data_IF_850837617536
#
_entry.id   IF_850837617536
#
_cell.length_a   1.000
_cell.length_b   1.000
_cell.length_c   1.000
_cell.angle_alpha   90.00
_cell.angle_beta   90.00
_cell.angle_gamma   90.00
#
_symmetry.space_group_name_H-M   'P 1'
#
loop_
_entity.id
_entity.type
_entity.pdbx_description
1 polymer ?
#
# COMPACT_ATOMS: atom_id res chain seq x y z
N UNK A 1 -7.42 -15.66 -8.50
CA UNK A 1 -6.80 -14.76 -7.73
C UNK A 1 -8.45 -14.27 -7.66
N UNK A 2 -8.22 -14.13 -6.10
CA UNK A 2 -9.34 -13.72 -5.51
C UNK A 2 -9.26 -12.51 -4.61
N UNK A 3 -9.63 -11.07 -5.80
CA UNK A 3 -9.06 -10.01 -4.83
C UNK A 3 -9.94 -9.77 -3.79
N UNK A 4 -10.64 -10.42 -3.46
CA UNK A 4 -12.07 -9.97 -2.27
C UNK A 4 -11.34 -10.80 -1.21
N UNK A 5 -10.58 -12.28 -0.95
CA UNK A 5 -9.94 -12.91 -0.16
C UNK A 5 -8.78 -12.09 0.54
N UNK A 6 -7.94 -11.26 -0.53
CA UNK A 6 -6.75 -10.75 -0.36
C UNK A 6 -7.02 -8.70 0.61
N UNK A 7 -8.09 -8.14 -0.11
CA UNK A 7 -8.69 -7.57 0.62
C UNK A 7 -9.16 -7.08 2.46
N UNK A 8 -9.76 -8.54 2.18
CA UNK A 8 -10.16 -9.00 3.40
C UNK A 8 -8.92 -9.32 4.62
N UNK A 9 -7.87 -10.05 3.79
CA UNK A 9 -6.62 -10.36 4.89
C UNK A 9 -5.90 -8.97 5.25
N UNK A 10 -6.00 -8.12 4.01
CA UNK A 10 -5.35 -6.75 4.22
C UNK A 10 -6.00 -5.97 5.49
N UNK A 11 -7.32 -5.84 5.19
CA UNK A 11 -8.06 -5.32 6.52
C UNK A 11 -8.16 -5.72 7.48
N UNK A 12 -7.94 -7.29 7.30
CA UNK A 12 -7.92 -7.48 9.00
C UNK A 12 -6.41 -7.50 9.71
N UNK A 13 -5.03 -7.44 9.08
CA UNK A 13 -4.46 -7.13 9.39
C UNK A 13 -3.70 -6.04 10.04
N UNK A 14 -4.37 -4.92 8.94
CA UNK A 14 -4.52 -3.16 9.61
C UNK A 14 -4.92 -3.35 11.07
N UNK A 15 -5.99 -3.88 11.28
CA UNK A 15 -6.72 -3.74 12.60
C UNK A 15 -5.26 -4.36 13.90
N UNK A 16 -3.94 -4.71 13.64
CA UNK A 16 -3.42 -4.77 14.39
C UNK A 16 -1.95 -3.72 14.15
N UNK A 17 -2.34 -1.91 13.28
CA UNK A 17 -1.40 -1.46 13.52
C UNK A 17 -1.50 -0.58 14.86
N UNK A 18 -0.68 0.28 14.91
CA UNK A 18 -0.43 0.63 16.84
C UNK A 18 -1.24 2.29 16.85
N UNK A 19 -1.70 3.01 15.76
CA UNK A 19 -2.47 3.92 16.04
C UNK A 19 -3.87 3.92 15.21
N UNK A 20 -4.71 3.93 15.21
CA UNK A 20 -6.60 4.02 14.36
C UNK A 20 -6.15 5.16 13.32
N UNK A 21 -5.15 5.95 13.50
CA UNK A 21 -4.84 6.95 11.72
C UNK A 21 -4.49 5.87 10.99
N UNK A 22 -3.13 5.12 11.26
CA UNK A 22 -2.77 4.01 10.19
C UNK A 22 -3.88 3.46 9.83
N UNK A 23 -4.51 3.18 10.53
CA UNK A 23 -5.10 1.87 10.45
C UNK A 23 -6.97 2.53 8.96
N UNK A 24 -6.81 3.74 9.33
CA UNK A 24 -8.18 4.60 8.81
C UNK A 24 -7.23 4.73 7.35
N UNK A 25 -6.00 5.75 7.42
CA UNK A 25 -5.72 5.80 6.52
C UNK A 25 -5.24 4.23 5.70
N UNK A 26 -4.92 3.46 5.76
CA UNK A 26 -4.37 2.37 4.87
C UNK A 26 -5.86 1.79 4.51
N UNK A 27 -7.07 1.74 5.24
CA UNK A 27 -8.25 1.08 5.26
C UNK A 27 -9.01 1.54 4.01
N UNK A 28 -8.84 3.03 4.09
CA UNK A 28 -9.17 3.82 2.60
C UNK A 28 -8.87 3.70 1.50
N UNK A 29 -7.11 3.85 1.74
CA UNK A 29 -6.73 2.98 0.48
C UNK A 29 -6.81 2.07 0.09
N UNK A 30 -6.55 1.08 0.64
CA UNK A 30 -6.54 -0.18 0.01
C UNK A 30 -7.98 -0.34 -0.64
N UNK A 31 -9.05 -0.13 -0.08
CA UNK A 31 -10.48 -0.14 -0.54
C UNK A 31 -10.69 0.81 -1.86
N UNK A 32 -10.39 1.55 -1.87
CA UNK A 32 -10.15 2.70 -3.33
C UNK A 32 -9.49 2.41 -4.01
N UNK A 33 -8.24 1.76 -3.97
CA UNK A 33 -7.13 1.03 -5.40
C UNK A 33 -7.73 -0.15 -5.10
N UNK A 34 -8.41 -1.23 -4.54
CA UNK A 34 -9.62 -2.76 -5.17
C UNK A 34 -10.50 -2.07 -6.18
N UNK A 35 -10.59 -1.11 -5.64
CA UNK A 35 -12.19 -0.87 -6.82
C UNK A 35 -11.99 -0.53 -7.91
N UNK A 36 -10.88 0.53 -8.11
CA UNK A 36 -10.63 1.74 -9.25
C UNK A 36 -10.12 -0.03 -10.18
N UNK A 37 -9.25 -0.98 -9.47
CA UNK A 37 -8.60 -2.06 -10.47
C UNK A 37 -9.38 -3.00 -10.74
N UNK A 38 -10.95 -2.99 -10.32
CA UNK A 38 -12.20 -4.19 -10.35
C UNK A 38 -12.66 -4.19 -11.99
N UNK A 39 -12.31 -2.80 -12.86
CA UNK A 39 -12.47 -2.86 -14.50
C UNK A 39 -11.43 -2.93 -15.29
N UNK A 40 -10.08 -3.29 -15.12
CA UNK A 40 -8.86 -3.69 -15.75
C UNK A 40 -8.85 -5.04 -15.86
N UNK A 41 -8.57 -4.90 -17.03
CA UNK A 41 -8.66 -6.58 -17.99
C UNK A 41 -7.19 -7.22 -18.46
N UNK A 42 -5.97 -5.86 -18.62
CA UNK A 42 -4.94 -6.47 -18.80
C UNK A 42 -4.16 -7.19 -17.67
N UNK A 43 -3.76 -8.30 -17.92
CA UNK A 43 -3.54 -9.43 -17.34
C UNK A 43 -2.21 -9.42 -16.49
N UNK A 44 -1.33 -8.78 -17.59
CA UNK A 44 0.20 -8.67 -16.63
C UNK A 44 -0.18 -7.36 -15.36
N UNK A 45 -0.74 -6.19 -15.81
CA UNK A 45 -1.52 -5.05 -14.96
C UNK A 45 -1.54 -6.18 -13.62
N UNK A 46 -2.82 -6.91 -13.91
CA UNK A 46 -3.53 -7.60 -12.77
C UNK A 46 -2.52 -8.12 -11.58
N UNK A 47 -1.75 -9.09 -12.52
CA UNK A 47 -0.85 -9.97 -12.11
C UNK A 47 0.60 -9.21 -11.22
N UNK A 48 0.99 -7.68 -11.95
CA UNK A 48 1.63 -7.11 -10.70
C UNK A 48 0.80 -6.35 -9.78
N UNK A 49 -0.28 -6.06 -10.08
CA UNK A 49 -1.18 -5.48 -8.87
C UNK A 49 -1.34 -6.66 -7.86
N UNK A 50 -1.88 -7.72 -7.53
CA UNK A 50 -1.69 -9.20 -6.77
C UNK A 50 0.01 -9.06 -6.44
N UNK A 51 0.42 -9.32 -7.00
CA UNK A 51 1.86 -9.62 -6.66
C UNK A 51 2.19 -8.46 -5.62
N UNK A 52 1.92 -6.91 -5.68
CA UNK A 52 2.05 -5.78 -4.77
C UNK A 52 1.97 -5.86 -3.48
N UNK A 53 0.16 -5.80 -3.79
CA UNK A 53 -1.08 -6.00 -2.66
C UNK A 53 -0.03 -7.16 -1.71
N UNK A 54 0.43 -8.75 -2.34
CA UNK A 54 0.79 -9.92 -1.46
C UNK A 54 2.07 -9.89 -0.27
N UNK A 55 2.79 -8.79 -1.65
CA UNK A 55 4.00 -8.15 -0.78
C UNK A 55 3.99 -7.37 0.19
N UNK A 56 3.23 -6.27 -0.01
CA UNK A 56 2.50 -5.63 1.04
C UNK A 56 1.75 -6.51 2.26
N UNK A 57 1.18 -7.17 1.80
CA UNK A 57 0.55 -8.03 3.22
C UNK A 57 1.48 -8.76 3.82
N UNK A 58 2.98 -9.48 3.42
CA UNK A 58 3.50 -10.35 4.19
C UNK A 58 4.93 -9.19 5.13
N UNK A 59 4.67 -7.87 4.44
CA UNK A 59 5.56 -6.97 5.31
C UNK A 59 5.08 -6.28 6.56
N UNK A 60 3.65 -5.83 6.05
CA UNK A 60 2.62 -5.34 7.33
C UNK A 60 2.41 -6.86 8.05
N UNK A 61 2.55 -7.67 8.23
CA UNK A 61 2.35 -8.87 8.79
C UNK A 61 3.65 -9.34 9.95
N UNK A 62 4.83 -9.05 9.20
CA UNK A 62 6.19 -8.89 9.62
C UNK A 62 6.29 -7.80 10.64
N UNK A 63 6.00 -7.02 10.31
CA UNK A 63 6.24 -5.43 11.13
C UNK A 63 5.28 -5.76 12.09
N UNK A 64 3.93 -5.83 12.34
CA UNK A 64 2.58 -5.89 13.39
C UNK A 64 3.37 -7.67 14.33
N UNK A 65 3.97 -8.61 14.15
CA UNK A 65 4.65 -9.48 14.79
C UNK A 65 5.62 -9.01 15.57
N UNK A 66 6.14 -8.46 14.47
CA UNK A 66 7.82 -7.85 15.33
C UNK A 66 7.47 -6.43 16.59
N UNK A 67 6.38 -5.95 16.14
CA UNK A 67 6.20 -5.20 17.06
C UNK A 67 6.61 -3.61 17.43
N UNK A 68 7.24 -3.41 15.54
CA UNK A 68 7.77 -2.47 15.56
C UNK A 68 7.46 -0.90 15.54
N UNK A 69 7.62 -0.02 15.97
CA UNK A 69 7.56 1.56 16.06
C UNK A 69 7.73 1.83 14.58
N UNK A 70 8.48 1.38 13.82
CA UNK A 70 8.45 2.02 12.18
C UNK A 70 7.71 0.76 11.10
N UNK A 71 6.78 1.52 10.72
CA UNK A 71 6.22 0.79 9.64
C UNK A 71 6.49 1.01 8.44
N UNK A 72 6.25 0.14 7.04
CA UNK A 72 6.33 0.84 5.48
C UNK A 72 8.11 0.17 5.16
N UNK A 73 8.00 0.54 4.28
CA UNK A 73 9.55 0.11 3.62
C UNK A 73 10.19 1.58 3.06
N UNK A 74 11.45 1.76 2.90
CA UNK A 74 11.96 2.64 2.15
C UNK A 74 11.32 2.41 0.65
N UNK A 75 11.18 2.90 -0.24
CA UNK A 75 11.45 2.97 -1.56
C UNK A 75 12.72 2.55 -1.80
N UNK A 76 13.51 1.73 -3.04
CA UNK A 76 14.13 1.31 -3.70
C UNK A 76 14.57 2.14 -4.76
N UNK A 77 15.96 2.40 -5.01
CA UNK A 77 16.02 3.18 -6.75
C UNK A 77 15.10 2.79 -7.58
N UNK A 78 15.36 1.14 -7.53
CA UNK A 78 14.47 0.80 -8.77
C UNK A 78 12.94 0.85 -9.11
N UNK A 79 12.20 1.03 -7.70
CA UNK A 79 11.18 1.66 -8.00
C UNK A 79 10.65 3.09 -8.48
N UNK A 80 11.70 4.10 -7.49
CA UNK A 80 11.86 5.28 -8.31
C UNK A 80 12.09 5.67 -9.54
N UNK A 81 13.11 4.75 -10.16
CA UNK A 81 13.19 4.83 -11.60
C UNK A 81 12.28 4.56 -12.61
N UNK A 82 11.37 3.12 -12.38
CA UNK A 82 10.55 2.75 -13.26
C UNK A 82 8.85 3.69 -12.57
N UNK A 83 8.81 4.85 -11.77
CA UNK A 83 7.83 5.70 -11.52
C UNK A 83 7.61 6.89 -13.08
N UNK A 84 6.81 6.58 -13.60
CA UNK A 84 6.59 7.50 -14.17
C UNK A 84 6.94 9.61 -13.99
N UNK A 85 6.36 10.05 -14.82
CA UNK A 85 6.48 11.85 -14.59
C UNK A 85 5.41 11.88 -13.17
N UNK A 86 4.48 11.69 -13.43
CA UNK A 86 2.84 12.37 -12.88
C UNK A 86 2.87 11.28 -11.39
N UNK A 87 3.75 10.42 -11.12
CA UNK A 87 4.27 9.38 -10.36
C UNK A 87 4.98 9.73 -9.20
N UNK A 88 6.40 10.58 -9.86
CA UNK A 88 7.19 11.19 -9.33
C UNK A 88 6.69 12.88 -8.84
N UNK A 89 5.54 13.55 -9.35
CA UNK A 89 5.13 14.42 -8.51
C UNK A 89 4.16 14.10 -7.15
N UNK A 90 3.78 13.10 -7.78
CA UNK A 90 2.68 12.85 -6.72
C UNK A 90 3.43 12.38 -5.23
N UNK A 91 4.56 11.86 -5.53
CA UNK A 91 5.23 11.44 -4.57
C UNK A 91 5.97 12.16 -3.54
N UNK A 92 6.48 13.52 -4.58
CA UNK A 92 6.98 14.87 -3.60
C UNK A 92 6.00 15.82 -3.04
N UNK A 93 4.63 15.40 -3.49
CA UNK A 93 3.71 16.25 -2.93
C UNK A 93 3.20 15.71 -1.70
N UNK A 94 3.23 14.65 -1.66
CA UNK A 94 3.19 13.94 -0.62
C UNK A 94 3.86 14.13 0.63
N UNK A 95 5.54 14.32 -0.02
CA UNK A 95 6.43 14.48 1.12
C UNK A 95 6.54 15.87 1.50
N UNK A 96 6.21 16.81 0.71
CA UNK A 96 5.73 18.55 1.24
C UNK A 96 4.28 18.38 2.22
N UNK A 97 3.17 17.19 1.81
CA UNK A 97 2.44 17.63 2.49
C UNK A 97 2.47 17.23 3.99
N UNK A 98 3.01 16.18 3.96
CA UNK A 98 3.60 15.61 5.37
C UNK A 98 4.33 16.38 6.23
N UNK A 99 5.39 17.32 5.62
CA UNK A 99 6.62 18.02 6.55
C UNK A 99 5.35 19.00 6.48
N UNK A 100 4.50 19.58 6.25
CA UNK A 100 3.66 20.60 6.73
C UNK A 100 2.83 20.34 8.10
N UNK A 101 2.30 19.18 8.27
CA UNK A 101 1.55 18.59 9.23
C UNK A 101 2.52 18.28 10.48
N UNK A 102 3.77 18.47 10.54
CA UNK A 102 4.46 18.46 11.68
C UNK A 102 4.75 19.90 12.44
#
# INVERSE_FOLDING_TARGET
MDGVRLLRRILREHRRLPTPEMRRLGDKYVVKEFRDHRGVSDVGQLARFFAGWEAYLADIQSQCVRRTSRFGANLTDEVVDAMNDDQRQRLVDLRLSAAKND
#
